data_IF_592384893762
#
_entry.id   IF_592384893762
#
_cell.length_a   1.000
_cell.length_b   1.000
_cell.length_c   1.000
_cell.angle_alpha   90.00
_cell.angle_beta   90.00
_cell.angle_gamma   90.00
#
_symmetry.space_group_name_H-M   'P 1'
#
loop_
_entity.id
_entity.type
_entity.pdbx_description
1 polymer ?
#
# COMPACT_ATOMS: atom_id res chain seq x y z
N UNK A 1 12.12 0.89 31.66
CA UNK A 1 11.50 0.02 31.28
C UNK A 1 10.20 -0.47 30.70
N UNK A 2 9.77 -0.27 29.83
CA UNK A 2 7.99 -0.50 29.37
C UNK A 2 8.54 -1.39 28.16
N UNK A 3 7.24 -2.36 27.96
CA UNK A 3 6.89 -3.54 27.80
C UNK A 3 6.88 -3.57 26.07
N UNK A 4 8.21 -3.92 25.48
CA UNK A 4 8.28 -4.50 24.77
C UNK A 4 7.83 -6.38 24.49
N UNK A 5 6.26 -6.33 23.95
CA UNK A 5 5.76 -7.25 24.08
C UNK A 5 4.36 -7.52 23.29
N UNK A 6 4.04 -8.63 22.08
CA UNK A 6 2.88 -8.41 21.53
C UNK A 6 3.01 -8.00 20.01
N UNK A 7 3.43 -6.60 19.53
CA UNK A 7 3.04 -6.39 18.29
C UNK A 7 4.60 -7.15 17.49
N UNK A 8 6.07 -7.35 17.51
CA UNK A 8 7.07 -7.38 16.94
C UNK A 8 6.66 -9.22 17.03
N UNK A 9 6.38 -10.06 17.76
CA UNK A 9 6.64 -10.78 17.55
C UNK A 9 5.89 -11.82 16.00
N UNK A 10 4.34 -11.29 16.34
CA UNK A 10 3.11 -11.47 15.57
C UNK A 10 3.42 -10.99 14.06
N UNK A 11 4.48 -10.11 13.50
CA UNK A 11 4.77 -9.57 12.86
C UNK A 11 5.97 -9.89 11.77
N UNK A 12 6.58 -10.92 12.96
CA UNK A 12 8.51 -11.07 12.34
C UNK A 12 7.47 -12.75 11.91
N UNK A 13 6.49 -12.95 12.76
CA UNK A 13 5.97 -14.58 12.39
C UNK A 13 4.99 -14.59 10.98
N UNK A 14 4.40 -13.19 10.59
CA UNK A 14 3.91 -13.11 9.62
C UNK A 14 4.98 -13.01 8.07
N UNK A 15 6.20 -12.31 8.60
CA UNK A 15 7.11 -12.63 7.48
C UNK A 15 7.44 -13.56 7.35
N UNK A 16 7.85 -14.05 8.28
CA UNK A 16 8.71 -15.68 8.33
C UNK A 16 7.69 -16.72 7.39
N UNK A 17 6.09 -16.88 7.65
CA UNK A 17 4.95 -17.34 7.01
C UNK A 17 5.21 -16.99 5.20
N UNK A 18 4.93 -16.06 5.17
CA UNK A 18 5.03 -15.19 4.11
C UNK A 18 6.75 -15.59 2.65
N UNK A 19 7.84 -15.56 3.74
CA UNK A 19 8.48 -16.16 3.46
C UNK A 19 8.83 -17.65 2.81
N UNK A 20 8.25 -18.59 3.58
CA UNK A 20 7.92 -19.87 3.18
C UNK A 20 7.27 -20.10 2.40
N UNK A 21 6.27 -19.15 2.14
CA UNK A 21 4.93 -19.06 0.95
C UNK A 21 5.89 -18.70 -0.44
N UNK A 22 7.35 -18.29 0.01
CA UNK A 22 8.01 -17.93 -1.51
C UNK A 22 8.16 -16.18 -1.55
N UNK A 23 7.35 -15.44 -1.14
CA UNK A 23 7.72 -13.97 -0.95
C UNK A 23 9.28 -13.32 -0.32
N UNK A 24 9.82 -13.00 -1.49
CA UNK A 24 11.05 -11.88 -1.09
C UNK A 24 10.96 -10.39 -1.00
N UNK A 25 9.81 -9.74 -1.08
CA UNK A 25 10.02 -8.48 -0.77
C UNK A 25 8.71 -8.44 0.05
N UNK A 26 9.18 -7.36 1.08
CA UNK A 26 8.12 -7.16 2.07
C UNK A 26 7.90 -5.50 2.09
N UNK A 27 6.45 -5.06 2.19
CA UNK A 27 6.28 -4.32 2.68
C UNK A 27 6.15 -3.87 4.04
N UNK A 28 6.49 -2.57 4.78
CA UNK A 28 6.12 -2.31 6.03
C UNK A 28 6.62 -0.49 5.69
N UNK A 29 6.02 -0.17 7.40
CA UNK A 29 6.36 1.28 7.49
C UNK A 29 6.63 1.68 9.06
N UNK A 30 7.00 2.56 9.28
CA UNK A 30 7.25 2.89 11.13
C UNK A 30 5.73 2.99 11.88
N UNK A 31 4.82 3.73 10.99
CA UNK A 31 3.51 4.14 10.80
C UNK A 31 2.69 2.84 11.76
N UNK A 32 3.24 1.58 10.94
CA UNK A 32 2.15 0.34 11.27
C UNK A 32 2.06 0.06 12.73
N UNK A 33 3.60 0.25 13.10
CA UNK A 33 4.30 -0.83 14.52
C UNK A 33 3.95 0.69 15.72
N UNK A 34 3.41 1.91 15.46
CA UNK A 34 3.02 2.55 16.46
C UNK A 34 1.91 2.51 16.85
N UNK A 35 1.64 2.98 18.36
CA UNK A 35 0.08 2.68 19.11
C UNK A 35 -0.50 3.09 18.99
N UNK A 36 -1.85 3.05 18.60
CA UNK A 36 -3.43 3.75 18.85
C UNK A 36 -2.97 4.70 20.04
N UNK A 37 -3.07 5.98 20.24
CA UNK A 37 -3.28 6.82 21.45
C UNK A 37 -1.60 7.00 22.05
N UNK A 38 -0.36 6.82 21.19
CA UNK A 38 0.66 7.44 21.43
C UNK A 38 0.81 8.85 21.23
N UNK A 39 1.51 9.48 22.12
CA UNK A 39 1.31 11.02 21.60
C UNK A 39 2.76 11.01 21.36
N UNK A 40 3.21 11.39 20.16
CA UNK A 40 4.64 12.04 19.34
C UNK A 40 4.70 13.50 19.21
N UNK A 41 6.04 14.11 19.46
CA UNK A 41 5.90 15.38 19.53
C UNK A 41 6.56 16.29 18.14
N UNK A 42 7.35 14.84 17.46
CA UNK A 42 7.34 15.45 16.05
C UNK A 42 7.59 13.52 14.80
N UNK A 43 7.09 14.02 13.82
CA UNK A 43 6.13 13.30 12.97
C UNK A 43 7.64 12.64 12.40
N UNK A 44 8.39 11.80 13.02
CA UNK A 44 10.22 11.72 12.47
C UNK A 44 9.96 10.84 10.75
N UNK A 45 9.32 10.18 10.57
CA UNK A 45 9.45 9.91 9.40
C UNK A 45 8.84 10.72 8.66
N UNK A 46 7.82 12.28 8.53
CA UNK A 46 8.13 13.05 7.82
C UNK A 46 8.73 14.39 7.69
N UNK A 47 9.81 14.43 8.70
CA UNK A 47 10.46 15.81 8.99
C UNK A 47 11.94 15.59 8.65
N UNK A 48 11.94 16.18 7.57
CA UNK A 48 13.36 16.23 6.97
C UNK A 48 14.83 16.27 7.41
N UNK A 49 14.47 16.66 8.88
CA UNK A 49 15.79 17.24 9.42
C UNK A 49 16.30 15.42 10.86
N UNK A 50 14.89 14.50 10.96
CA UNK A 50 14.91 13.20 11.39
C UNK A 50 14.67 12.20 10.41
N UNK A 51 15.43 11.71 9.38
CA UNK A 51 15.11 11.28 8.56
C UNK A 51 16.28 9.63 8.96
N UNK A 52 17.14 10.00 9.92
CA UNK A 52 18.42 9.05 10.45
C UNK A 52 17.97 8.80 11.46
N UNK A 53 17.27 8.91 12.52
CA UNK A 53 16.27 8.25 13.47
C UNK A 53 15.13 8.10 13.40
N UNK A 54 14.08 8.34 12.25
CA UNK A 54 13.11 7.25 11.84
C UNK A 54 13.92 5.87 11.54
N UNK A 55 14.91 5.82 10.55
CA UNK A 55 15.78 5.17 9.91
C UNK A 55 16.03 3.78 11.20
N UNK A 56 16.64 4.65 12.16
CA UNK A 56 17.54 3.80 13.03
C UNK A 56 16.29 3.03 13.97
N UNK A 57 15.24 3.54 14.38
CA UNK A 57 14.19 3.12 14.79
C UNK A 57 13.59 2.35 14.10
N UNK A 58 13.42 2.39 12.84
CA UNK A 58 12.72 1.21 11.53
C UNK A 58 13.70 -0.10 11.83
N UNK A 59 15.03 -0.23 11.72
CA UNK A 59 15.81 -1.36 11.71
C UNK A 59 15.79 -2.08 13.37
N UNK A 60 16.08 -0.73 13.83
CA UNK A 60 15.74 -1.54 15.75
C UNK A 60 14.42 -2.51 15.89
N UNK A 61 13.03 -2.04 15.47
CA UNK A 61 11.97 -2.89 15.29
C UNK A 61 12.21 -4.07 14.35
N UNK A 62 12.16 -3.79 13.21
CA UNK A 62 12.87 -5.17 12.34
C UNK A 62 13.57 -6.17 13.25
N UNK A 63 14.98 -5.42 13.85
CA UNK A 63 16.49 -6.68 13.82
C UNK A 63 17.16 -6.63 12.71
N UNK A 64 17.25 -6.01 11.80
CA UNK A 64 17.93 -5.65 10.57
C UNK A 64 18.79 -4.66 10.64
N UNK A 65 20.13 -5.10 10.11
CA UNK A 65 21.38 -4.13 10.28
C UNK A 65 20.50 -3.07 8.63
N UNK A 66 20.19 -3.15 7.83
CA UNK A 66 19.39 -2.68 6.66
C UNK A 66 18.46 -3.20 6.13
N UNK A 67 17.68 -2.05 5.23
CA UNK A 67 16.59 -2.19 4.10
C UNK A 67 16.67 -2.14 3.06
N UNK A 68 16.02 -2.62 1.96
CA UNK A 68 16.57 -2.35 0.23
C UNK A 68 16.07 -1.37 -0.05
N UNK A 69 15.27 -0.70 0.51
CA UNK A 69 14.30 -0.14 0.01
C UNK A 69 13.97 1.43 0.98
N UNK A 70 14.49 2.16 1.64
CA UNK A 70 13.67 2.96 2.26
C UNK A 70 12.64 3.92 1.32
N UNK A 71 11.36 4.62 1.47
CA UNK A 71 10.62 5.30 0.94
C UNK A 71 10.21 6.74 1.71
N UNK A 72 9.94 7.61 1.27
CA UNK A 72 9.63 8.99 2.12
C UNK A 72 8.06 8.63 1.92
N UNK A 73 7.30 8.52 2.93
CA UNK A 73 5.63 8.22 3.05
C UNK A 73 4.66 9.54 2.24
N UNK A 74 5.67 10.70 2.92
CA UNK A 74 4.47 11.91 2.32
C UNK A 74 6.00 12.87 1.77
N UNK A 75 5.30 13.68 0.88
CA UNK A 75 5.79 15.07 0.66
C UNK A 75 5.91 16.18 1.12
N UNK A 76 5.26 15.87 2.20
CA UNK A 76 4.84 17.53 3.37
C UNK A 76 5.31 17.07 4.93
N UNK A 77 6.49 17.94 5.67
CA UNK A 77 5.97 17.38 6.79
C UNK A 77 5.23 17.86 7.84
N UNK A 78 4.66 17.13 8.62
CA UNK A 78 3.81 17.17 9.57
C UNK A 78 3.97 17.94 10.78
N UNK A 79 4.07 18.84 11.40
CA UNK A 79 4.44 20.12 12.50
C UNK A 79 3.00 19.82 13.53
N UNK A 80 3.56 19.33 15.08
CA UNK A 80 2.75 19.72 15.90
C UNK A 80 2.56 18.66 17.03
N UNK A 81 2.01 18.64 17.87
CA UNK A 81 1.52 17.84 18.76
C UNK A 81 0.06 16.08 17.67
N UNK A 82 0.40 15.36 17.45
CA UNK A 82 -0.15 14.10 16.39
C UNK A 82 -0.64 13.03 18.05
N UNK A 83 -1.52 12.22 17.82
CA UNK A 83 -1.89 10.57 18.55
C UNK A 83 -2.02 10.00 17.31
N UNK A 84 -1.97 8.70 16.97
CA UNK A 84 -2.28 7.88 16.23
C UNK A 84 -3.69 7.43 16.35
N UNK A 85 -4.66 7.80 15.72
CA UNK A 85 -6.17 7.40 15.71
C UNK A 85 -6.29 6.41 14.68
N UNK A 86 -6.59 4.95 15.41
CA UNK A 86 -7.02 4.14 14.77
C UNK A 86 -6.09 2.82 14.30
N UNK A 87 -6.62 1.72 14.60
CA UNK A 87 -5.79 0.23 13.84
C UNK A 87 -5.60 0.39 12.65
N UNK A 88 -6.17 1.74 11.25
CA UNK A 88 -6.14 1.21 10.70
C UNK A 88 -5.51 2.88 9.65
N UNK A 89 -4.16 2.83 9.58
CA UNK A 89 -3.45 3.34 9.09
C UNK A 89 -3.51 2.65 7.38
N UNK A 90 -4.02 3.18 6.55
CA UNK A 90 -4.05 3.31 4.64
C UNK A 90 -3.15 3.95 4.33
N UNK A 91 -2.57 3.68 4.31
CA UNK A 91 -1.24 4.60 3.78
C UNK A 91 -1.51 5.76 2.31
N UNK A 92 -0.36 5.97 1.94
CA UNK A 92 -0.40 7.02 0.72
C UNK A 92 -0.21 6.15 -0.39
N UNK A 93 -1.33 6.69 -1.97
CA UNK A 93 -1.29 5.97 -2.70
C UNK A 93 -0.02 6.46 -3.62
N UNK A 94 0.28 5.78 -4.27
CA UNK A 94 0.43 5.20 -5.70
C UNK A 94 -0.97 4.36 -6.09
N UNK A 95 -1.60 4.74 -7.35
CA UNK A 95 -2.88 3.47 -8.12
C UNK A 95 -3.58 2.82 -7.28
N UNK A 96 -4.85 3.01 -7.44
CA UNK A 96 -5.71 2.32 -7.32
C UNK A 96 -6.43 1.90 -8.66
N UNK A 97 -7.04 1.27 -9.07
CA UNK A 97 -7.43 0.58 -10.43
C UNK A 97 -8.71 1.50 -10.61
N UNK A 98 -9.47 2.79 -9.70
CA UNK A 98 -10.47 3.34 -9.77
C UNK A 98 -9.92 4.58 -10.79
N UNK A 99 -8.67 4.99 -10.62
CA UNK A 99 -8.09 6.27 -10.85
C UNK A 99 -7.12 6.02 -12.16
N UNK A 100 -7.20 5.24 -12.72
CA UNK A 100 -6.45 5.30 -14.59
C UNK A 100 -5.67 6.30 -14.92
N UNK A 101 -6.62 6.97 -15.11
CA UNK A 101 -6.16 8.12 -16.06
C UNK A 101 -5.37 8.86 -15.98
N UNK A 102 -5.45 9.83 -14.02
CA UNK A 102 -4.30 10.23 -14.11
C UNK A 102 -3.05 9.67 -13.09
N UNK A 103 -3.20 7.83 -13.50
CA UNK A 103 -2.15 6.83 -12.79
C UNK A 103 -1.58 6.54 -14.57
N UNK A 104 -2.24 6.54 -15.68
CA UNK A 104 -1.52 6.25 -17.06
C UNK A 104 -0.44 7.47 -17.46
N UNK A 105 -0.28 8.63 -17.28
CA UNK A 105 0.63 9.93 -17.33
C UNK A 105 1.60 9.44 -16.35
N UNK A 106 1.12 9.77 -14.98
CA UNK A 106 2.22 9.22 -14.22
C UNK A 106 3.43 7.82 -14.24
N UNK A 107 2.25 6.72 -14.61
CA UNK A 107 3.51 5.53 -15.02
C UNK A 107 4.03 5.67 -16.16
N UNK A 108 3.91 6.71 -17.28
CA UNK A 108 4.38 6.85 -18.26
C UNK A 108 5.75 7.92 -17.77
N UNK A 109 5.76 8.85 -17.17
CA UNK A 109 6.28 10.06 -16.44
C UNK A 109 7.47 9.18 -15.64
N UNK A 110 6.84 8.60 -14.99
CA UNK A 110 7.85 7.60 -13.87
C UNK A 110 8.87 6.70 -14.55
N UNK A 111 8.52 6.15 -15.84
CA UNK A 111 8.88 4.93 -16.53
C UNK A 111 10.17 5.89 -17.53
N UNK A 112 9.65 6.94 -17.83
CA UNK A 112 10.53 7.68 -18.61
C UNK A 112 11.68 8.37 -18.50
N UNK A 113 11.17 8.42 -16.71
CA UNK A 113 12.64 8.91 -15.88
C UNK A 113 13.14 7.60 -14.97
N UNK A 114 13.33 6.41 -15.46
CA UNK A 114 13.55 5.38 -14.80
C UNK A 114 13.11 4.81 -13.28
N UNK A 115 11.86 5.57 -13.20
CA UNK A 115 11.27 5.53 -11.56
C UNK A 115 10.63 4.12 -11.77
N UNK A 116 10.62 3.42 -10.97
CA UNK A 116 9.64 1.89 -11.17
C UNK A 116 8.38 2.74 -10.04
N UNK A 117 7.00 2.63 -10.57
CA UNK A 117 5.74 2.71 -9.68
C UNK A 117 5.43 1.23 -8.85
N UNK A 118 5.44 1.30 -7.80
CA UNK A 118 4.77 0.48 -6.96
C UNK A 118 3.24 0.80 -6.29
N UNK A 119 2.68 -0.02 -6.37
CA UNK A 119 1.05 0.64 -6.30
C UNK A 119 0.98 -0.19 -5.13
N UNK A 120 -0.03 0.01 -4.01
CA UNK A 120 -0.39 -0.58 -2.43
C UNK A 120 -1.20 -1.07 -2.55
N UNK A 121 -2.44 -0.42 -2.99
CA UNK A 121 -3.94 -0.86 -2.58
C UNK A 121 -4.58 -2.07 -4.15
N UNK A 122 -3.28 -3.06 -4.16
CA UNK A 122 -3.37 -4.22 -5.18
C UNK A 122 -4.75 -5.29 -5.53
N UNK A 123 -5.15 -5.39 -4.11
CA UNK A 123 -6.27 -6.02 -4.16
C UNK A 123 -7.70 -5.52 -4.86
N UNK A 124 -7.62 -4.12 -5.02
CA UNK A 124 -8.44 -2.95 -4.78
C UNK A 124 -9.56 -3.36 -3.46
N UNK A 125 -9.95 -2.44 -3.41
CA UNK A 125 -11.43 -2.63 -2.06
C UNK A 125 -12.47 -3.56 -2.42
N UNK A 126 -13.26 -3.97 -1.49
CA UNK A 126 -14.36 -5.40 -1.88
C UNK A 126 -14.93 -5.04 -3.43
N UNK A 127 -15.20 -3.85 -3.47
CA UNK A 127 -16.28 -3.36 -4.69
C UNK A 127 -15.35 -3.96 -6.01
N UNK A 128 -14.27 -3.28 -6.09
CA UNK A 128 -13.85 -3.45 -7.43
C UNK A 128 -13.52 -5.55 -8.06
N UNK A 129 -13.32 -6.14 -6.52
CA UNK A 129 -13.08 -7.59 -6.82
C UNK A 129 -14.69 -8.12 -7.48
N UNK A 130 -15.44 -7.31 -6.99
CA UNK A 130 -16.76 -7.80 -7.35
C UNK A 130 -17.21 -7.34 -8.47
N UNK A 131 -16.98 -6.50 -9.68
CA UNK A 131 -16.82 -5.88 -10.54
C UNK A 131 -17.14 -6.97 -11.58
N UNK A 132 -18.60 -6.75 -12.75
CA UNK A 132 -18.53 -7.85 -13.75
C UNK A 132 -16.97 -7.97 -14.45
N UNK A 133 -16.88 -7.02 -15.13
CA UNK A 133 -15.71 -7.24 -16.37
C UNK A 133 -14.31 -8.08 -15.17
N UNK A 134 -14.22 -7.74 -14.11
CA UNK A 134 -13.27 -8.51 -13.20
C UNK A 134 -13.06 -9.85 -13.11
N UNK A 135 -14.10 -10.41 -12.46
CA UNK A 135 -14.41 -11.50 -12.50
C UNK A 135 -15.09 -12.61 -13.83
N UNK A 136 -15.34 -12.11 -15.11
CA UNK A 136 -15.56 -12.52 -15.94
C UNK A 136 -14.33 -12.85 -16.77
N UNK A 137 -13.19 -11.70 -16.49
CA UNK A 137 -11.93 -11.91 -17.14
C UNK A 137 -10.94 -13.03 -15.95
N UNK A 138 -11.58 -13.15 -14.52
CA UNK A 138 -10.88 -14.25 -13.61
C UNK A 138 -11.51 -15.60 -14.02
N UNK A 139 -12.70 -15.55 -14.84
CA UNK A 139 -13.31 -17.05 -15.11
C UNK A 139 -12.67 -17.61 -16.56
N UNK A 140 -12.47 -16.30 -17.45
CA UNK A 140 -11.67 -16.78 -18.67
C UNK A 140 -10.30 -16.93 -18.64
N UNK A 141 -9.80 -16.34 -17.71
CA UNK A 141 -8.28 -16.83 -16.59
C UNK A 141 -7.96 -18.38 -16.24
N UNK A 142 -9.23 -19.06 -15.75
CA UNK A 142 -9.07 -20.17 -14.40
C UNK A 142 -8.30 -19.58 -13.43
N UNK A 143 -8.06 -17.97 -12.78
CA UNK A 143 -7.72 -17.65 -11.79
C UNK A 143 -8.90 -16.61 -10.81
N UNK A 144 -8.62 -16.06 -9.42
CA UNK A 144 -8.98 -15.47 -8.87
C UNK A 144 -9.19 -13.72 -9.27
N UNK A 145 -10.50 -13.04 -8.87
CA UNK A 145 -10.45 -11.82 -9.35
C UNK A 145 -9.27 -10.95 -8.69
N UNK A 146 -8.50 -11.19 -7.56
CA UNK A 146 -7.31 -10.78 -7.16
C UNK A 146 -6.27 -11.03 -7.87
N UNK A 147 -6.22 -12.64 -8.84
CA UNK A 147 -4.98 -12.79 -9.51
C UNK A 147 -4.91 -11.97 -10.82
N UNK A 148 -6.50 -11.69 -11.30
CA UNK A 148 -6.52 -11.17 -12.72
C UNK A 148 -6.40 -9.36 -12.35
N UNK A 149 -6.30 -8.74 -11.48
CA UNK A 149 -5.93 -7.74 -10.88
C UNK A 149 -4.19 -7.07 -10.88
N UNK A 150 -3.73 -8.39 -10.04
CA UNK A 150 -2.22 -8.65 -9.83
C UNK A 150 -2.10 -8.44 -11.45
N UNK A 151 -2.22 -9.42 -11.99
CA UNK A 151 -1.57 -9.22 -14.18
C UNK A 151 -1.76 -8.60 -14.23
N UNK A 152 -2.92 -7.44 -14.40
CA UNK A 152 -3.16 -5.99 -15.02
C UNK A 152 -2.44 -5.19 -14.94
N UNK A 153 -1.90 -4.81 -13.33
CA UNK A 153 -0.97 -4.38 -12.57
C UNK A 153 0.52 -5.04 -13.22
N UNK A 154 1.20 -5.91 -13.42
CA UNK A 154 2.18 -6.69 -13.92
C UNK A 154 2.46 -5.92 -15.65
N UNK A 155 1.09 -6.16 -16.48
CA UNK A 155 1.39 -5.78 -17.19
C UNK A 155 1.33 -4.45 -17.63
N UNK A 156 1.22 -3.64 -17.16
CA UNK A 156 1.13 -2.69 -17.22
C UNK A 156 3.01 -1.80 -16.53
N UNK A 157 3.82 -2.55 -16.24
CA UNK A 157 5.40 -2.14 -15.58
C UNK A 157 4.70 -1.97 -13.96
N UNK A 158 3.93 -2.41 -13.04
CA UNK A 158 3.19 -1.99 -11.81
C UNK A 158 4.05 -3.17 -10.84
N UNK A 159 4.65 -2.49 -9.74
CA UNK A 159 4.58 -3.95 -8.55
C UNK A 159 3.59 -3.59 -7.38
N UNK A 160 3.70 -4.70 -7.17
CA UNK A 160 3.08 -4.53 -5.62
C UNK A 160 3.61 -5.97 -4.59
N UNK A 161 3.30 -5.63 -3.41
CA UNK A 161 3.18 -5.69 -2.04
C UNK A 161 1.72 -5.92 -1.76
N UNK A 162 0.94 -6.93 -1.73
CA UNK A 162 -0.40 -6.92 -1.90
C UNK A 162 -0.77 -7.55 -0.46
N UNK A 163 -1.69 -6.70 0.70
CA UNK A 163 -1.94 -7.42 1.60
C UNK A 163 -2.61 -8.32 2.08
N UNK A 164 -2.25 -9.41 2.44
CA UNK A 164 -3.42 -10.67 3.12
C UNK A 164 -2.67 -11.14 4.65
N UNK A 165 -3.66 -11.65 5.31
CA UNK A 165 -3.81 -11.99 6.69
C UNK A 165 -4.29 -14.07 6.37
N UNK A 166 -4.08 -14.35 5.34
CA UNK A 166 -4.73 -15.36 4.93
C UNK A 166 -3.73 -16.44 3.93
N UNK A 167 -3.43 -17.13 4.15
CA UNK A 167 -1.91 -17.94 3.75
C UNK A 167 -2.96 -18.48 2.36
N UNK A 168 -4.03 -19.01 2.36
CA UNK A 168 -4.33 -19.31 0.82
C UNK A 168 -4.40 -18.55 -0.21
N UNK A 169 -5.15 -17.17 0.19
CA UNK A 169 -4.64 -15.96 -0.92
C UNK A 169 -2.97 -15.46 -0.45
N UNK A 170 -2.43 -15.64 -0.02
CA UNK A 170 -1.06 -15.52 -0.13
C UNK A 170 -0.33 -16.28 -1.16
N UNK A 171 -0.60 -17.60 -1.19
CA UNK A 171 -0.01 -18.34 -2.49
C UNK A 171 -0.69 -18.42 -3.22
N UNK A 172 -1.58 -17.82 -3.44
CA UNK A 172 -2.74 -17.87 -4.67
C UNK A 172 -2.08 -16.66 -5.53
N UNK A 173 -1.72 -15.79 -5.08
CA UNK A 173 -1.54 -14.11 -5.00
C UNK A 173 0.17 -14.01 -5.96
N UNK A 174 1.24 -15.35 -5.34
CA UNK A 174 1.94 -15.60 -6.32
C UNK A 174 2.22 -16.03 -7.50
N UNK A 175 0.75 -17.02 -7.68
CA UNK A 175 1.07 -17.28 -9.06
C UNK A 175 0.35 -16.48 -10.03
N UNK A 176 1.22 -15.56 -10.66
CA UNK A 176 0.63 -14.72 -11.82
C UNK A 176 0.95 -15.29 -13.37
N UNK A 177 -0.32 -14.58 -14.40
CA UNK A 177 0.01 -14.94 -15.55
C UNK A 177 -0.08 -13.64 -16.35
N UNK A 178 0.08 -13.59 -17.51
CA UNK A 178 -0.12 -12.81 -18.79
C UNK A 178 -1.17 -12.83 -19.16
N UNK A 179 -1.71 -11.25 -19.12
CA UNK A 179 -2.93 -11.05 -19.85
C UNK A 179 -3.14 -10.52 -21.00
N UNK A 180 -3.93 -10.68 -21.98
CA UNK A 180 -4.06 -10.04 -23.35
C UNK A 180 -4.04 -9.01 -23.55
N UNK A 181 -3.33 -8.53 -24.19
CA UNK A 181 -3.62 -6.62 -24.74
C UNK A 181 -5.25 -6.07 -24.49
N UNK A 182 -6.00 -7.03 -25.38
CA UNK A 182 -7.52 -6.75 -24.83
C UNK A 182 -8.14 -6.93 -23.66
N UNK A 183 -7.98 -8.11 -22.94
CA UNK A 183 -7.81 -8.05 -21.65
C UNK A 183 -7.57 -6.37 -20.55
N UNK A 184 -5.96 -6.44 -20.97
CA UNK A 184 -5.57 -5.23 -20.35
C UNK A 184 -6.44 -3.67 -20.51
N UNK A 185 -6.99 -3.47 -21.65
CA UNK A 185 -7.45 -2.49 -22.03
C UNK A 185 -8.58 -2.34 -21.72
N UNK A 186 -9.48 -3.97 -21.59
CA UNK A 186 -10.80 -4.09 -20.54
C UNK A 186 -11.20 -3.70 -19.05
N UNK A 187 -9.95 -4.32 -18.60
CA UNK A 187 -10.06 -3.42 -17.54
C UNK A 187 -9.24 -1.89 -16.92
N UNK A 188 -8.15 -1.73 -17.84
CA UNK A 188 -8.13 -0.65 -18.13
C UNK A 188 -9.20 0.89 -18.21
N UNK A 189 -10.14 0.40 -18.81
CA UNK A 189 -11.50 0.82 -19.17
C UNK A 189 -12.48 1.18 -17.90
N UNK A 190 -12.14 0.15 -16.59
CA UNK A 190 -13.01 0.43 -15.62
C UNK A 190 -12.74 1.56 -15.00
N UNK A 191 -11.92 2.51 -15.65
CA UNK A 191 -11.64 3.91 -14.48
C UNK A 191 -12.64 4.61 -14.48
N UNK A 192 -12.51 5.52 -13.15
CA UNK A 192 -13.59 6.40 -13.04
C UNK A 192 -13.23 7.42 -12.10
N UNK A 193 -11.98 7.75 -12.94
CA UNK A 193 -10.93 8.96 -12.19
C UNK A 193 -11.48 9.23 -10.70
N UNK A 194 -11.71 7.86 -10.08
CA UNK A 194 -11.73 7.80 -8.78
C UNK A 194 -10.71 7.44 -7.33
N UNK A 195 -10.66 8.08 -6.13
CA UNK A 195 -9.94 7.42 -5.31
C UNK A 195 -10.43 6.43 -4.26
N UNK A 196 -10.23 5.44 -4.51
CA UNK A 196 -10.84 5.10 -3.69
C UNK A 196 -10.18 4.74 -2.10
N UNK A 197 -8.94 4.71 -2.01
CA UNK A 197 -8.32 4.65 -0.58
C UNK A 197 -8.16 6.06 -0.51
N UNK A 198 -8.07 5.93 0.87
CA UNK A 198 -8.12 7.57 1.68
C UNK A 198 -8.69 8.79 1.18
N UNK A 199 -9.73 8.61 1.10
CA UNK A 199 -10.84 9.59 1.08
C UNK A 199 -11.37 9.87 2.68
N UNK A 200 -11.50 11.32 3.11
CA UNK A 200 -12.51 11.91 4.05
C UNK A 200 -13.42 11.23 4.37
N UNK A 201 -14.21 10.58 5.92
CA UNK A 201 -14.96 10.30 6.26
C UNK A 201 -16.45 10.65 5.75
N UNK A 202 -17.66 10.15 5.52
CA UNK A 202 -18.64 11.50 5.26
C UNK A 202 -19.37 11.49 6.42
N UNK A 203 -18.59 11.13 7.96
CA UNK A 203 -19.28 11.34 9.33
C UNK A 203 -19.28 12.60 9.45
N UNK A 204 -17.28 13.15 9.25
CA UNK A 204 -16.77 14.45 9.48
C UNK A 204 -16.21 14.95 8.66
N UNK A 205 -15.78 14.63 7.65
CA UNK A 205 -14.95 15.35 6.52
C UNK A 205 -13.57 15.31 6.30
N UNK A 206 -12.96 14.35 7.71
CA UNK A 206 -11.46 13.92 7.76
C UNK A 206 -10.79 12.74 7.58
N UNK A 207 -9.49 12.81 7.10
CA UNK A 207 -9.02 11.35 6.60
C UNK A 207 -7.98 11.38 8.11
N UNK A 208 -7.96 9.75 8.89
CA UNK A 208 -7.36 9.64 9.82
C UNK A 208 -7.30 10.92 11.05
N UNK A 209 -8.23 11.53 11.29
CA UNK A 209 -8.95 12.72 11.92
C UNK A 209 -8.30 14.25 11.60
N UNK A 210 -7.96 14.15 10.34
CA UNK A 210 -7.91 15.57 9.77
C UNK A 210 -8.26 16.02 8.20
N UNK A 211 -8.77 16.99 8.18
CA UNK A 211 -9.11 17.26 7.34
C UNK A 211 -8.11 17.91 6.16
N UNK A 212 -8.62 17.94 4.48
CA UNK A 212 -8.25 18.04 3.59
C UNK A 212 -6.93 19.14 3.81
N UNK A 213 -7.49 20.49 4.72
CA UNK A 213 -6.44 21.51 4.52
C UNK A 213 -5.30 21.13 5.32
N UNK A 214 -5.94 20.68 6.46
CA UNK A 214 -4.82 20.00 7.64
C UNK A 214 -3.79 19.29 7.01
N UNK A 215 -4.02 18.11 5.98
CA UNK A 215 -3.44 17.27 5.20
C UNK A 215 -2.68 18.27 4.15
N UNK A 216 -2.89 19.71 4.05
CA UNK A 216 -2.59 20.12 2.29
C UNK A 216 -2.82 19.72 1.31
N UNK A 217 -4.08 18.88 1.22
CA UNK A 217 -4.51 18.35 -0.18
C UNK A 217 -5.35 19.04 -0.78
N UNK A 218 -5.83 20.51 0.08
CA UNK A 218 -6.94 21.16 -0.46
C UNK A 218 -6.86 21.57 -1.86
#
# INVERSE_FOLDING_TARGET
>A
MLGMQLGDEMQKRRYLVRGLAGYRHFDTALIYVLRQGAQHPVCRWNHHGRIGESLNESLEILGVDYVDLPIMVGDREITGDWQVQGDRCHQFSNQDITSISRTKELIQYCRAKGIVVVAYTRTALGVVRKDPVIIELADKCNATSTRAILAWHLARGVVAVPKSADEGRQKDATTLFVLEPVDVKRISGLDKNDRLCNKATEVNGTLWGWTYEQLGWA
#
